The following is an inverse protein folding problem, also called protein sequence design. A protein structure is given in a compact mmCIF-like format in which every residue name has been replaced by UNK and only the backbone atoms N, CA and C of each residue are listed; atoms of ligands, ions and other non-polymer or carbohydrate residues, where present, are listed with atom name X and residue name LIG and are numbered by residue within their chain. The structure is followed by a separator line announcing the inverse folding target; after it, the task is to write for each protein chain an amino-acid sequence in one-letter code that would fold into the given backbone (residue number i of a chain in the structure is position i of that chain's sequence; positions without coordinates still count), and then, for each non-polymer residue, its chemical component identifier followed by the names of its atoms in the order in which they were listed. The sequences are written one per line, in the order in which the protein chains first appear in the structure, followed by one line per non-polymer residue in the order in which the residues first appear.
data_IF_979265257234
#
_entry.id   IF_979265257234
#
_cell.length_a   1.000
_cell.length_b   1.000
_cell.length_c   1.000
_cell.angle_alpha   90.00
_cell.angle_beta   90.00
_cell.angle_gamma   90.00
#
_symmetry.space_group_name_H-M   'P 1'
#
loop_
_entity.id
_entity.type
_entity.pdbx_description
1 polymer ?
#
# COMPACT_ATOMS: atom_id res chain seq x y z
N UNK A 1 49.40 25.77 42.51
CA UNK A 1 48.24 24.82 42.58
C UNK A 1 46.84 25.89 41.36
N UNK A 2 46.96 26.84 41.63
CA UNK A 2 45.80 27.59 40.57
C UNK A 2 45.96 27.78 39.22
N UNK A 3 46.92 27.73 38.39
CA UNK A 3 47.37 26.84 37.40
C UNK A 3 47.11 25.94 36.15
N UNK A 4 47.00 25.12 37.41
CA UNK A 4 46.83 23.28 36.77
C UNK A 4 45.61 23.21 36.26
N UNK A 5 44.65 24.05 37.30
CA UNK A 5 43.27 23.75 37.11
C UNK A 5 42.92 24.66 36.09
N UNK A 6 43.19 25.55 35.33
CA UNK A 6 42.87 26.73 34.14
C UNK A 6 43.30 26.00 32.73
N UNK A 7 44.40 25.34 33.00
CA UNK A 7 44.99 24.14 31.90
C UNK A 7 43.86 23.06 31.53
N UNK A 8 43.60 22.37 32.68
CA UNK A 8 42.93 21.52 32.44
C UNK A 8 40.98 21.76 31.70
N UNK A 9 40.81 23.02 32.49
CA UNK A 9 39.64 23.41 31.77
C UNK A 9 39.55 24.13 30.38
N UNK A 10 40.76 24.48 30.33
CA UNK A 10 40.64 25.03 28.65
C UNK A 10 40.86 23.58 27.79
N UNK A 11 41.88 22.84 27.72
CA UNK A 11 42.14 21.45 27.26
C UNK A 11 40.78 20.63 26.90
N UNK A 12 39.77 21.02 28.25
CA UNK A 12 38.33 20.10 27.98
C UNK A 12 37.46 20.93 26.68
N UNK A 13 37.73 22.43 27.24
CA UNK A 13 36.47 22.71 26.24
C UNK A 13 37.39 22.92 24.32
N UNK A 14 38.78 22.80 24.61
CA UNK A 14 39.31 22.49 23.46
C UNK A 14 38.80 21.35 22.43
N UNK A 15 39.07 19.92 23.44
CA UNK A 15 38.15 19.06 22.96
C UNK A 15 36.75 18.30 22.65
N UNK A 16 35.95 19.52 23.90
CA UNK A 16 34.48 19.39 22.91
C UNK A 16 34.21 20.02 22.19
N UNK A 17 34.83 21.38 21.89
CA UNK A 17 34.50 22.10 20.35
C UNK A 17 35.33 20.86 19.32
N UNK A 18 36.56 20.45 19.65
CA UNK A 18 36.92 19.18 18.55
C UNK A 18 35.79 18.47 18.08
N UNK A 19 35.06 17.78 19.53
CA UNK A 19 34.37 16.72 19.20
C UNK A 19 33.02 17.38 18.42
N UNK A 20 32.78 18.42 18.77
CA UNK A 20 30.93 18.77 18.12
C UNK A 20 31.69 19.56 16.63
N UNK A 21 33.24 19.48 16.15
CA UNK A 21 33.21 20.07 14.73
C UNK A 21 33.35 18.86 14.13
N UNK A 22 34.13 17.50 14.64
CA UNK A 22 33.63 15.94 13.82
C UNK A 22 32.54 15.80 13.89
N UNK A 23 31.71 15.87 14.65
CA UNK A 23 29.99 15.35 14.22
C UNK A 23 29.58 15.70 13.16
N UNK A 24 29.80 17.26 12.92
CA UNK A 24 29.22 17.52 12.05
C UNK A 24 30.29 18.39 10.27
N UNK A 25 31.43 17.13 10.46
CA UNK A 25 32.10 17.53 9.20
C UNK A 25 31.84 16.01 8.59
N UNK A 26 31.13 15.05 9.14
CA UNK A 26 30.85 14.01 8.21
C UNK A 26 29.36 13.86 7.52
N UNK A 27 28.68 15.09 7.22
CA UNK A 27 27.90 15.57 5.99
C UNK A 27 28.57 16.37 4.85
N UNK A 28 29.44 15.80 3.87
CA UNK A 28 29.79 16.18 2.83
C UNK A 28 27.95 16.11 1.97
N UNK A 29 27.25 17.64 2.00
CA UNK A 29 26.44 18.04 1.40
C UNK A 29 27.29 17.86 -0.08
N UNK A 30 26.98 16.67 -0.29
CA UNK A 30 26.42 17.03 -1.91
C UNK A 30 25.33 17.59 -1.88
N UNK A 31 25.59 19.06 -2.22
CA UNK A 31 23.85 19.39 -3.26
C UNK A 31 23.73 18.58 -4.26
N UNK A 32 22.84 17.68 -3.81
CA UNK A 32 21.96 17.48 -4.93
C UNK A 32 21.49 17.63 -5.67
N UNK A 33 21.93 18.10 -6.76
CA UNK A 33 21.77 19.48 -7.70
C UNK A 33 19.98 19.48 -8.07
N UNK A 34 19.25 20.65 -7.29
CA UNK A 34 17.92 20.81 -7.43
C UNK A 34 17.12 20.13 -8.41
N UNK A 35 16.74 19.16 -8.51
CA UNK A 35 15.97 18.27 -9.56
C UNK A 35 15.48 19.23 -10.64
N UNK A 36 16.03 19.38 -11.79
CA UNK A 36 15.66 20.29 -12.71
C UNK A 36 14.01 19.76 -12.95
N UNK A 37 13.40 20.98 -12.70
CA UNK A 37 11.84 20.54 -12.84
C UNK A 37 11.70 20.10 -14.44
N UNK A 38 10.49 18.86 -14.18
CA UNK A 38 10.39 17.96 -15.98
C UNK A 38 8.59 18.49 -15.99
N UNK A 39 8.39 19.35 -16.97
CA UNK A 39 7.16 18.90 -17.69
C UNK A 39 6.78 17.79 -18.02
N UNK A 40 5.44 16.58 -17.82
CA UNK A 40 4.79 16.25 -19.18
C UNK A 40 5.09 16.81 -20.27
N UNK A 41 5.23 15.98 -21.72
CA UNK A 41 5.15 16.83 -22.98
C UNK A 41 3.82 17.60 -22.76
N UNK A 42 3.41 18.61 -23.50
CA UNK A 42 2.58 19.36 -23.24
C UNK A 42 1.20 18.82 -23.99
N UNK A 43 1.69 18.29 -24.80
CA UNK A 43 0.65 17.38 -25.66
C UNK A 43 0.31 16.16 -25.70
N UNK A 44 1.24 15.05 -24.55
CA UNK A 44 0.66 13.78 -24.30
C UNK A 44 -0.13 13.46 -23.57
N UNK A 45 -0.58 12.48 -24.00
CA UNK A 45 -2.01 11.91 -23.20
C UNK A 45 -2.27 12.00 -22.37
N UNK A 46 -1.45 11.51 -21.07
CA UNK A 46 -1.15 11.70 -19.84
C UNK A 46 -1.04 12.91 -19.52
N UNK A 47 -0.92 13.80 -20.13
CA UNK A 47 -0.56 15.46 -19.94
C UNK A 47 -2.61 15.92 -19.87
N UNK A 48 -2.71 15.74 -20.91
CA UNK A 48 -4.45 16.17 -21.32
C UNK A 48 -5.37 14.89 -19.83
N UNK A 49 -4.99 13.59 -19.71
CA UNK A 49 -5.38 13.21 -18.91
C UNK A 49 -5.26 13.63 -17.27
N UNK A 50 -4.15 14.08 -16.73
CA UNK A 50 -3.50 14.54 -15.80
C UNK A 50 -4.93 15.73 -15.17
N UNK A 51 -4.60 16.75 -16.38
CA UNK A 51 -5.39 18.17 -16.47
C UNK A 51 -6.82 17.87 -16.34
N UNK A 52 -7.27 16.94 -17.15
CA UNK A 52 -8.89 16.52 -16.90
C UNK A 52 -9.65 15.62 -15.55
N UNK A 53 -8.58 14.91 -15.01
CA UNK A 53 -9.67 14.15 -13.97
C UNK A 53 -8.31 14.35 -12.81
N UNK A 54 -6.81 14.30 -12.64
CA UNK A 54 -6.17 14.76 -11.65
C UNK A 54 -5.95 15.67 -10.65
N UNK A 55 -6.06 16.77 -11.77
CA UNK A 55 -5.84 17.93 -11.25
C UNK A 55 -7.23 18.37 -10.08
N UNK A 56 -8.51 18.64 -10.83
CA UNK A 56 -9.79 18.55 -10.01
C UNK A 56 -9.76 17.84 -8.76
N UNK A 57 -9.62 16.38 -9.03
CA UNK A 57 -9.31 15.33 -7.84
C UNK A 57 -8.25 15.97 -6.76
N UNK A 58 -6.71 16.85 -7.21
CA UNK A 58 -6.19 17.24 -5.88
C UNK A 58 -6.79 18.82 -5.60
N UNK A 59 -7.51 18.99 -6.19
CA UNK A 59 -8.49 20.57 -5.44
C UNK A 59 -9.82 20.20 -4.49
N UNK A 60 -10.07 18.71 -4.33
CA UNK A 60 -11.19 18.49 -3.73
C UNK A 60 -10.51 17.66 -2.43
N UNK A 61 -11.67 17.79 -1.18
CA UNK A 61 -10.94 17.73 0.25
C UNK A 61 -11.67 15.81 0.23
N UNK A 62 -10.59 14.77 -0.77
CA UNK A 62 -10.59 13.70 -0.71
C UNK A 62 -10.63 13.11 1.05
N UNK A 63 -10.21 12.98 1.31
CA UNK A 63 -9.98 12.42 3.05
C UNK A 63 -11.56 12.61 3.81
N UNK A 64 -12.60 12.93 3.02
CA UNK A 64 -13.87 12.64 3.70
C UNK A 64 -14.25 11.33 3.21
N UNK A 65 -15.55 11.05 4.24
CA UNK A 65 -15.93 9.57 4.35
C UNK A 65 -16.06 8.86 2.66
N UNK A 66 -16.79 9.71 1.81
CA UNK A 66 -17.22 9.60 0.89
C UNK A 66 -15.84 9.09 -0.22
N UNK A 67 -14.69 9.70 -0.52
CA UNK A 67 -13.91 9.79 -1.20
C UNK A 67 -12.53 9.09 -0.44
N UNK A 68 -12.46 9.01 0.90
CA UNK A 68 -11.37 9.10 1.20
C UNK A 68 -10.25 7.47 1.15
N UNK A 69 -11.25 6.32 1.06
CA UNK A 69 -10.78 4.84 0.23
C UNK A 69 -10.43 5.10 -1.07
N UNK A 70 -11.12 5.01 -2.16
CA UNK A 70 -11.05 5.31 -3.05
C UNK A 70 -10.15 6.40 -3.87
N UNK A 71 -9.69 7.31 -2.98
CA UNK A 71 -9.00 8.71 -3.09
C UNK A 71 -7.38 7.44 -2.37
N UNK A 72 -7.42 6.91 -1.42
CA UNK A 72 -5.91 6.29 -1.49
C UNK A 72 -5.31 5.03 -2.67
N UNK A 73 -6.49 4.62 -3.15
CA UNK A 73 -6.20 3.60 -3.97
C UNK A 73 -5.96 4.26 -5.35
N UNK A 74 -6.68 5.54 -5.86
CA UNK A 74 -6.23 6.17 -7.21
C UNK A 74 -5.10 6.62 -7.22
N UNK A 75 -4.94 7.60 -6.03
CA UNK A 75 -3.72 8.59 -6.38
C UNK A 75 -2.38 7.93 -5.62
N UNK A 76 -2.20 6.50 -5.29
CA UNK A 76 -1.11 6.23 -5.17
C UNK A 76 -0.10 5.92 -6.32
N UNK A 77 -0.28 5.57 -7.37
CA UNK A 77 0.51 5.05 -8.99
C UNK A 77 0.61 7.14 -9.23
N UNK A 78 -0.49 7.98 -9.05
CA UNK A 78 0.25 9.14 -9.88
C UNK A 78 1.02 10.02 -8.98
N UNK A 79 0.68 9.60 -7.49
CA UNK A 79 1.88 10.39 -6.30
C UNK A 79 2.86 10.00 -6.71
N UNK A 80 3.56 8.50 -6.59
CA UNK A 80 4.46 7.97 -7.08
C UNK A 80 5.39 8.07 -8.58
N UNK A 81 4.43 8.38 -9.18
CA UNK A 81 4.51 8.79 -10.95
C UNK A 81 5.13 10.63 -11.00
N UNK A 82 4.22 11.01 -10.33
CA UNK A 82 5.10 12.71 -10.23
C UNK A 82 6.59 12.88 -9.56
N UNK A 83 6.65 12.24 -8.48
CA UNK A 83 8.51 12.26 -7.82
C UNK A 83 8.87 11.75 -8.75
N UNK A 84 8.68 10.58 -9.30
CA UNK A 84 9.71 9.32 -10.06
C UNK A 84 10.10 10.48 -11.75
N UNK A 85 9.52 11.28 -11.82
CA UNK A 85 9.52 11.87 -13.40
C UNK A 85 10.10 13.35 -12.89
N UNK A 86 10.17 13.69 -11.79
CA UNK A 86 10.24 14.91 -10.98
C UNK A 86 9.12 15.66 -12.00
N UNK A 87 8.01 15.46 -12.13
CA UNK A 87 6.41 16.65 -13.00
C UNK A 87 6.18 17.41 -11.82
N UNK A 88 6.63 18.56 -12.27
CA UNK A 88 6.53 19.54 -10.76
C UNK A 88 4.70 20.03 -11.01
N UNK A 89 4.46 19.96 -11.76
CA UNK A 89 2.93 20.66 -11.55
C UNK A 89 1.66 19.41 -10.97
N UNK A 90 2.08 18.22 -10.81
CA UNK A 90 1.77 17.09 -10.49
C UNK A 90 2.02 16.87 -8.68
N UNK A 91 3.78 17.34 -8.36
CA UNK A 91 4.10 17.55 -7.28
C UNK A 91 3.49 18.47 -6.30
N UNK A 92 3.38 19.88 -7.48
CA UNK A 92 2.68 20.58 -6.82
C UNK A 92 1.43 20.54 -6.44
N UNK A 93 0.41 20.26 -7.36
CA UNK A 93 -0.60 19.72 -6.82
C UNK A 93 -0.89 18.85 -6.01
N UNK A 94 0.05 17.94 -5.97
CA UNK A 94 0.36 16.81 -4.15
C UNK A 94 0.40 18.32 -2.96
N UNK A 95 1.27 18.62 -3.11
CA UNK A 95 1.38 19.86 -1.71
C UNK A 95 0.71 20.81 -1.23
N UNK A 96 -0.48 20.81 -2.76
CA UNK A 96 -1.43 21.71 -2.07
C UNK A 96 -2.26 20.99 -1.50
N UNK A 97 -2.86 19.15 -1.77
CA UNK A 97 -3.77 18.47 -1.84
C UNK A 97 -3.37 18.30 0.06
N UNK A 98 -2.44 17.94 0.03
CA UNK A 98 -1.73 17.61 1.41
C UNK A 98 -1.88 18.71 2.41
N UNK A 99 -1.38 19.86 1.96
CA UNK A 99 -1.11 20.97 2.98
C UNK A 99 -2.34 21.44 3.33
N UNK A 100 -3.77 21.38 2.02
CA UNK A 100 -5.27 21.33 2.54
C UNK A 100 -5.09 20.24 3.39
N UNK A 101 -5.07 19.28 3.69
CA UNK A 101 -5.75 18.38 4.79
C UNK A 101 -5.12 18.46 5.60
N UNK A 102 -3.94 18.48 5.80
CA UNK A 102 -3.17 19.30 7.22
C UNK A 102 -3.92 20.70 7.53
N UNK A 103 -3.98 21.75 6.88
CA UNK A 103 -4.53 22.97 7.48
C UNK A 103 -6.38 22.85 7.83
N UNK A 104 -6.70 21.75 7.10
CA UNK A 104 -8.28 21.69 7.51
C UNK A 104 -8.63 20.71 7.95
N UNK A 105 -7.64 20.04 9.11
CA UNK A 105 -7.63 18.87 9.95
C UNK A 105 -8.50 19.00 10.82
N UNK A 106 -9.98 18.46 10.71
CA UNK A 106 -10.63 18.37 12.19
C UNK A 106 -10.41 16.96 12.50
N UNK A 107 -9.91 16.49 13.88
CA UNK A 107 -10.20 15.13 14.49
C UNK A 107 -10.90 14.23 14.73
N UNK A 108 -12.04 15.26 15.05
CA UNK A 108 -13.53 13.91 15.25
C UNK A 108 -13.96 13.71 13.63
N UNK A 109 -14.01 14.42 12.46
CA UNK A 109 -14.30 13.79 11.42
C UNK A 109 -13.08 13.28 10.44
N UNK A 110 -12.24 13.23 10.75
CA UNK A 110 -11.43 11.92 10.36
C UNK A 110 -10.96 11.14 11.22
N UNK A 111 -11.39 11.31 12.66
CA UNK A 111 -11.38 9.78 13.39
C UNK A 111 -12.59 9.12 13.80
N UNK A 112 -13.80 9.95 12.86
CA UNK A 112 -15.18 9.20 12.42
C UNK A 112 -15.07 8.30 11.14
N UNK A 113 -14.12 8.11 10.67
CA UNK A 113 -13.94 7.03 9.70
C UNK A 113 -13.46 5.94 10.13
N UNK A 114 -14.08 4.94 9.19
CA UNK A 114 -13.68 3.65 9.53
C UNK A 114 -12.55 3.08 9.58
N UNK A 115 -11.97 2.35 10.38
CA UNK A 115 -10.09 2.21 10.63
C UNK A 115 -9.34 1.99 9.24
N UNK A 116 -9.92 0.87 8.86
CA UNK A 116 -9.60 0.72 7.33
C UNK A 116 -9.32 1.77 6.38
N UNK A 117 -10.19 2.72 6.11
CA UNK A 117 -10.55 3.58 5.44
C UNK A 117 -9.11 5.01 5.57
N UNK A 118 -9.54 4.82 6.86
CA UNK A 118 -8.17 5.97 7.64
C UNK A 118 -6.77 5.82 7.60
N UNK A 119 -6.88 4.15 7.74
CA UNK A 119 -5.57 3.62 7.61
C UNK A 119 -4.92 3.67 6.27
N UNK A 120 -5.74 3.65 5.48
CA UNK A 120 -5.24 3.29 3.86
C UNK A 120 -5.10 4.88 3.18
N UNK A 121 -5.83 6.15 3.98
CA UNK A 121 -5.54 7.34 3.53
C UNK A 121 -4.55 7.73 4.53
N UNK A 122 -3.81 7.69 5.29
CA UNK A 122 -3.12 7.41 6.48
C UNK A 122 -1.41 7.28 5.62
N UNK A 123 -1.89 5.98 4.84
CA UNK A 123 -0.69 5.29 4.03
C UNK A 123 -0.39 6.34 2.77
N UNK A 124 -1.63 6.58 2.30
CA UNK A 124 -0.94 7.59 1.18
C UNK A 124 -0.16 8.76 1.78
N UNK A 125 -0.67 9.10 2.61
CA UNK A 125 -0.13 10.43 3.39
C UNK A 125 1.59 10.22 4.08
N UNK A 126 1.35 8.61 3.90
CA UNK A 126 3.16 8.26 4.53
C UNK A 126 3.77 8.28 3.43
N UNK A 127 3.36 7.42 2.17
CA UNK A 127 4.71 7.50 1.22
C UNK A 127 4.60 8.52 0.37
N UNK A 128 3.18 10.09 0.30
CA UNK A 128 3.90 11.31 0.24
C UNK A 128 5.03 11.95 1.45
N UNK A 129 5.18 11.48 2.27
CA UNK A 129 5.93 12.20 2.79
C UNK A 129 7.66 11.98 2.79
N UNK A 130 7.46 10.34 2.87
CA UNK A 130 8.84 9.68 2.21
C UNK A 130 9.14 10.32 1.11
N UNK A 131 8.21 10.39 0.15
CA UNK A 131 8.76 11.16 -1.58
C UNK A 131 9.07 12.34 -1.42
N UNK A 132 8.42 13.50 -0.78
CA UNK A 132 8.83 14.64 -0.43
C UNK A 132 10.44 14.73 0.26
N UNK A 133 10.66 13.72 1.17
CA UNK A 133 12.04 13.95 2.34
C UNK A 133 12.67 13.67 1.49
N UNK A 134 12.78 12.30 0.24
CA UNK A 134 13.82 12.29 -0.42
C UNK A 134 14.03 13.58 -1.67
N UNK A 135 12.89 13.74 -1.90
CA UNK A 135 13.48 15.08 -2.88
C UNK A 135 14.06 16.16 -2.32
N UNK A 136 13.51 17.06 -1.56
CA UNK A 136 13.83 18.31 -0.60
C UNK A 136 14.69 18.04 0.73
N UNK A 137 14.97 16.76 1.34
CA UNK A 137 15.58 16.90 2.02
C UNK A 137 15.33 17.32 3.63
N UNK A 138 14.19 17.59 3.26
CA UNK A 138 13.05 18.04 4.76
C UNK A 138 11.33 17.30 4.71
N UNK A 139 11.39 17.23 5.63
CA UNK A 139 9.40 16.99 5.48
C UNK A 139 8.37 17.94 6.29
N UNK A 140 7.18 17.91 5.78
CA UNK A 140 6.32 18.32 6.26
C UNK A 140 6.00 18.25 7.64
N UNK A 141 6.39 19.03 9.01
CA UNK A 141 6.51 18.75 10.21
C UNK A 141 4.79 18.67 10.67
N UNK A 142 3.98 19.28 10.48
CA UNK A 142 2.38 19.49 10.91
C UNK A 142 1.94 17.62 10.30
N UNK A 143 2.14 17.40 8.98
CA UNK A 143 1.38 16.67 8.53
C UNK A 143 2.33 15.06 9.15
N UNK A 144 3.17 14.68 9.06
CA UNK A 144 4.16 14.25 10.06
C UNK A 144 3.75 13.85 11.40
N UNK A 145 3.60 14.98 11.99
CA UNK A 145 2.65 14.76 13.40
C UNK A 145 1.47 14.39 13.42
N UNK A 146 0.41 14.49 12.90
CA UNK A 146 -1.03 13.77 12.26
C UNK A 146 -0.45 12.14 12.14
N UNK A 147 -0.15 12.08 11.46
CA UNK A 147 0.62 10.92 11.04
C UNK A 147 0.85 9.76 12.05
N UNK A 148 2.01 10.51 13.08
CA UNK A 148 2.28 10.13 13.86
C UNK A 148 1.44 9.76 15.13
N UNK A 149 0.69 10.48 15.24
CA UNK A 149 -0.51 10.72 16.29
C UNK A 149 -1.22 9.19 16.21
N UNK A 150 -1.59 9.58 15.36
CA UNK A 150 -2.79 9.00 14.61
C UNK A 150 -2.32 7.31 14.72
N UNK A 151 -1.04 6.79 14.45
CA UNK A 151 -0.46 5.41 14.55
C UNK A 151 -0.33 5.14 15.82
N UNK A 152 0.23 6.07 16.72
CA UNK A 152 0.56 5.86 17.99
C UNK A 152 -1.23 5.15 18.62
N UNK A 153 -2.15 6.41 18.42
CA UNK A 153 -3.13 5.94 18.99
C UNK A 153 -3.73 4.46 18.55
N UNK A 154 -3.62 4.54 16.99
CA UNK A 154 -3.90 3.12 16.95
C UNK A 154 -3.19 2.28 17.22
N UNK A 155 -2.14 2.48 17.91
CA UNK A 155 -1.36 0.75 18.06
C UNK A 155 -1.70 0.51 19.55
N UNK A 156 -2.13 1.92 20.24
CA UNK A 156 -2.07 1.30 21.76
C UNK A 156 -3.22 1.49 22.15
N UNK A 157 -4.51 2.01 21.96
CA UNK A 157 -6.23 1.96 22.08
C UNK A 157 -6.23 0.63 22.14
N UNK A 158 -7.13 0.14 23.12
CA UNK A 158 -8.24 -0.62 23.42
C UNK A 158 -8.94 -1.24 21.52
N UNK A 159 -8.77 -2.55 21.27
CA UNK A 159 -9.32 -3.00 20.24
C UNK A 159 -10.22 -4.30 20.00
N UNK A 160 -10.88 -4.68 19.20
CA UNK A 160 -11.35 -6.19 19.23
C UNK A 160 -11.32 -6.70 17.76
N UNK A 161 -11.54 -8.19 17.52
CA UNK A 161 -11.44 -8.76 16.50
C UNK A 161 -12.52 -9.53 16.85
N UNK A 162 -13.56 -9.42 15.36
CA UNK A 162 -14.54 -10.71 15.00
C UNK A 162 -15.74 -10.79 15.88
N UNK A 163 -16.08 -9.31 16.95
CA UNK A 163 -17.06 -9.29 17.89
C UNK A 163 -16.86 -9.96 19.22
N UNK A 164 -15.62 -10.72 19.18
CA UNK A 164 -15.77 -11.86 20.17
C UNK A 164 -14.41 -11.67 20.64
N UNK A 165 -12.84 -11.49 20.48
CA UNK A 165 -11.72 -11.04 20.59
C UNK A 165 -11.86 -9.14 21.33
N UNK A 166 -11.32 -9.43 22.55
CA UNK A 166 -10.89 -7.72 23.22
C UNK A 166 -9.60 -7.38 23.61
N UNK A 167 -9.10 -6.35 23.14
CA UNK A 167 -7.59 -6.59 23.43
C UNK A 167 -6.93 -5.29 23.91
N UNK A 168 -7.50 -5.16 25.32
CA UNK A 168 -7.13 -3.52 26.43
C UNK A 168 -5.94 -2.97 26.22
N UNK A 169 -4.44 -3.88 25.43
CA UNK A 169 -3.51 -3.27 25.45
C UNK A 169 -3.32 -3.06 23.93
N UNK A 170 -4.40 -2.95 23.17
CA UNK A 170 -4.17 -2.09 21.86
C UNK A 170 -3.62 -3.71 20.66
N UNK A 171 -3.68 -2.99 19.07
CA UNK A 171 -3.33 -4.05 18.46
C UNK A 171 -1.91 -4.75 18.59
N UNK A 172 -0.90 -4.69 19.61
CA UNK A 172 -0.01 -5.36 19.82
C UNK A 172 -0.38 -6.40 20.54
N UNK A 173 -1.25 -6.53 21.60
CA UNK A 173 -1.81 -7.52 22.13
C UNK A 173 -2.79 -8.47 20.93
N UNK A 174 -3.41 -7.88 20.62
CA UNK A 174 -4.12 -8.44 18.93
C UNK A 174 -2.73 -8.94 18.41
N UNK A 175 -2.29 -8.84 18.07
CA UNK A 175 -0.91 -9.25 16.79
C UNK A 175 -0.74 -10.83 17.45
N UNK A 176 0.27 -10.49 18.64
CA UNK A 176 0.78 -11.01 19.60
C UNK A 176 -0.12 -12.56 19.97
N UNK A 177 -1.08 -12.10 20.00
CA UNK A 177 -2.52 -13.26 20.02
C UNK A 177 -2.44 -14.01 19.33
N UNK A 178 -2.69 -13.47 18.09
CA UNK A 178 -2.55 -14.30 16.36
C UNK A 178 -1.76 -14.81 16.49
N UNK A 179 -0.54 -14.46 16.50
CA UNK A 179 0.86 -15.23 16.01
C UNK A 179 0.91 -16.73 17.43
N UNK A 180 0.63 -16.24 18.62
CA UNK A 180 0.61 -17.46 19.60
C UNK A 180 -0.15 -18.68 19.75
N UNK A 181 -1.58 -17.68 19.38
CA UNK A 181 -2.72 -19.24 19.25
C UNK A 181 -2.96 -19.77 17.61
N UNK A 182 -2.72 -20.81 17.66
CA UNK A 182 -2.93 -22.00 16.51
C UNK A 182 -4.52 -22.59 16.45
N UNK A 183 -4.94 -22.98 17.53
CA UNK A 183 -6.17 -23.68 17.48
C UNK A 183 -7.10 -22.81 17.78
N UNK A 184 -7.96 -22.44 17.44
CA UNK A 184 -9.21 -21.45 17.04
C UNK A 184 -10.56 -22.02 16.62
N UNK A 185 -11.67 -21.61 16.86
CA UNK A 185 -12.80 -22.40 15.96
C UNK A 185 -12.90 -22.12 14.77
N UNK A 186 -12.50 -20.77 14.55
CA UNK A 186 -12.55 -20.31 12.75
C UNK A 186 -11.21 -19.69 12.80
N UNK A 187 -10.54 -20.44 11.84
CA UNK A 187 -9.27 -20.53 11.43
C UNK A 187 -9.02 -18.61 10.76
N UNK A 188 -10.03 -18.23 10.27
CA UNK A 188 -9.98 -16.40 9.88
C UNK A 188 -9.64 -15.94 11.45
N UNK A 189 -10.21 -15.91 12.69
CA UNK A 189 -10.12 -15.41 13.40
C UNK A 189 -8.62 -14.81 13.76
N UNK A 190 -7.53 -15.44 12.87
CA UNK A 190 -6.30 -15.32 13.31
C UNK A 190 -5.54 -14.60 12.38
N UNK A 191 -6.76 -14.25 11.46
CA UNK A 191 -5.86 -13.70 10.09
C UNK A 191 -5.26 -12.09 10.56
N UNK A 192 -4.39 -11.69 9.60
CA UNK A 192 -4.21 -10.26 9.82
C UNK A 192 -4.76 -9.99 8.59
N UNK A 193 -5.26 -8.98 8.81
CA UNK A 193 -5.68 -8.39 8.31
C UNK A 193 -5.14 -6.89 7.48
N UNK A 194 -5.91 -5.79 6.21
CA UNK A 194 -5.58 -4.85 5.96
C UNK A 194 -4.88 -3.74 7.04
N UNK A 195 -5.73 -3.73 8.27
CA UNK A 195 -5.46 -2.66 9.53
C UNK A 195 -4.20 -3.43 10.08
N UNK A 196 -3.59 -4.16 10.22
CA UNK A 196 -2.52 -4.31 10.81
C UNK A 196 -1.55 -4.11 9.55
N UNK A 197 -1.81 -4.30 8.39
CA UNK A 197 -0.90 -4.28 7.15
C UNK A 197 -0.50 -2.52 6.59
N UNK A 198 -1.23 -2.49 7.04
CA UNK A 198 -1.09 -0.52 6.95
C UNK A 198 -0.56 -0.47 8.02
N UNK A 199 -0.41 -0.41 9.19
CA UNK A 199 0.00 0.05 10.72
C UNK A 199 1.43 -0.18 10.12
N UNK A 200 1.99 -1.57 9.68
CA UNK A 200 3.28 -1.82 9.23
C UNK A 200 3.77 -1.10 8.40
N UNK A 201 3.41 -0.88 7.56
CA UNK A 201 3.78 -0.40 6.27
C UNK A 201 4.05 1.58 6.48
N UNK A 202 3.34 2.02 7.53
CA UNK A 202 2.68 3.58 7.62
C UNK A 202 3.98 3.19 8.65
N UNK A 203 4.23 2.38 9.78
CA UNK A 203 5.40 3.15 10.62
C UNK A 203 6.61 2.87 9.75
N UNK A 204 6.94 2.28 8.85
CA UNK A 204 8.33 2.02 8.48
C UNK A 204 8.79 2.93 7.07
N UNK A 205 7.36 3.62 6.75
CA UNK A 205 7.34 4.97 5.91
C UNK A 205 8.13 6.11 7.40
N UNK A 206 7.32 6.10 8.37
CA UNK A 206 7.24 7.00 9.23
C UNK A 206 8.98 6.88 9.92
N UNK A 207 9.78 5.67 10.26
CA UNK A 207 10.86 5.48 9.82
C UNK A 207 11.74 5.92 9.36
N UNK A 208 12.00 5.64 7.90
CA UNK A 208 12.58 6.25 6.94
C UNK A 208 12.87 7.70 6.97
N UNK A 209 11.41 8.39 7.10
CA UNK A 209 11.51 9.91 7.23
C UNK A 209 12.17 10.72 8.74
N UNK A 210 11.96 9.69 9.65
CA UNK A 210 12.56 10.76 10.99
C UNK A 210 14.00 9.85 11.42
N UNK A 211 14.39 8.56 10.89
CA UNK A 211 15.34 8.09 11.38
C UNK A 211 15.77 7.92 12.32
N UNK A 212 16.89 8.42 12.96
CA UNK A 212 17.33 8.72 14.51
C UNK A 212 15.89 8.97 16.01
N UNK A 213 15.45 10.29 14.72
CA UNK A 213 14.39 11.07 15.83
C UNK A 213 12.87 9.85 15.99
N UNK A 214 13.05 8.93 15.35
CA UNK A 214 12.03 8.05 15.14
C UNK A 214 11.40 7.71 16.83
N UNK A 215 10.23 7.95 17.18
CA UNK A 215 9.73 7.07 18.53
C UNK A 215 9.87 5.87 19.20
N UNK A 216 10.46 5.16 20.30
CA UNK A 216 10.48 3.97 20.44
C UNK A 216 9.23 2.62 19.63
N UNK A 217 7.91 3.11 20.03
CA UNK A 217 6.87 2.22 19.02
C UNK A 217 6.36 2.10 17.94
N UNK A 218 7.51 2.94 17.10
CA UNK A 218 8.07 2.36 15.93
C UNK A 218 8.44 2.16 15.15
N UNK A 219 10.08 1.69 15.70
CA UNK A 219 10.88 0.61 16.26
C UNK A 219 10.25 -0.79 16.43
N UNK A 220 9.20 -1.23 17.47
CA UNK A 220 7.93 -2.10 18.44
C UNK A 220 7.67 -2.41 16.92
N UNK A 221 6.89 -1.62 16.30
CA UNK A 221 5.64 -2.01 15.17
C UNK A 221 6.51 -2.42 14.67
N UNK A 222 7.96 -2.34 13.82
CA UNK A 222 8.56 -2.88 12.89
C UNK A 222 9.39 -4.02 13.28
N UNK A 223 9.34 -4.55 14.39
CA UNK A 223 10.49 -5.98 15.01
C UNK A 223 8.58 -6.83 14.87
N UNK A 224 7.49 -6.68 15.40
CA UNK A 224 6.20 -7.48 15.53
C UNK A 224 5.94 -7.50 13.65
N UNK A 225 5.87 -6.32 13.16
CA UNK A 225 6.01 -6.56 11.35
C UNK A 225 6.69 -7.80 10.95
N UNK A 226 8.33 -7.28 11.28
CA UNK A 226 8.82 -8.61 10.95
C UNK A 226 8.85 -9.84 11.51
N UNK A 227 8.70 -10.29 12.88
CA UNK A 227 7.79 -10.97 13.07
C UNK A 227 6.55 -11.84 12.81
N UNK A 228 5.63 -11.27 12.21
CA UNK A 228 4.32 -11.36 11.64
C UNK A 228 5.20 -12.03 9.81
N UNK A 229 5.67 -11.20 9.43
CA UNK A 229 6.29 -12.06 7.95
C UNK A 229 6.96 -13.06 7.99
N UNK A 230 7.92 -13.18 9.16
CA UNK A 230 8.54 -14.57 8.72
C UNK A 230 8.09 -15.39 9.46
N UNK A 231 6.97 -15.58 10.28
CA UNK A 231 6.16 -16.27 10.80
C UNK A 231 5.14 -17.42 9.80
N UNK A 232 4.16 -15.89 9.35
CA UNK A 232 3.21 -15.93 8.44
C UNK A 232 3.06 -16.17 6.91
N UNK A 233 4.35 -15.87 6.59
CA UNK A 233 4.59 -16.32 4.77
C UNK A 233 4.96 -17.69 4.89
N UNK A 234 4.47 -18.09 4.05
CA UNK A 234 5.00 -19.64 3.36
C UNK A 234 5.53 -19.61 2.14
N UNK A 235 6.77 -20.30 2.08
CA UNK A 235 7.27 -20.85 0.64
C UNK A 235 6.84 -21.77 -0.10
N UNK A 236 6.39 -21.92 -1.07
CA UNK A 236 5.55 -22.82 -1.92
C UNK A 236 6.37 -23.79 -3.02
N UNK A 237 6.86 -24.57 -2.64
CA UNK A 237 7.98 -25.65 -3.40
C UNK A 237 9.02 -25.62 -2.92
N UNK A 238 9.81 -26.71 -3.11
CA UNK A 238 11.23 -26.76 -2.38
C UNK A 238 12.29 -25.97 -3.48
N UNK A 239 11.78 -25.92 -4.84
CA UNK A 239 12.38 -25.15 -5.55
C UNK A 239 12.44 -23.57 -5.93
N UNK A 240 11.06 -23.28 -5.14
CA UNK A 240 10.44 -22.29 -5.70
C UNK A 240 10.82 -20.76 -4.90
N UNK A 241 10.93 -19.44 -5.44
CA UNK A 241 10.79 -18.62 -4.70
C UNK A 241 9.50 -17.61 -3.83
N UNK A 242 8.58 -18.84 -4.60
CA UNK A 242 7.25 -18.04 -4.62
C UNK A 242 6.47 -18.07 -2.91
N UNK A 243 5.55 -17.30 -2.34
CA UNK A 243 5.20 -17.58 -1.12
C UNK A 243 3.57 -17.38 -1.12
N UNK A 244 3.35 -17.62 -0.48
CA UNK A 244 1.34 -17.19 -0.27
C UNK A 244 1.64 -16.89 1.58
N UNK A 245 0.96 -15.41 1.87
CA UNK A 245 0.04 -15.43 3.29
C UNK A 245 -0.44 -15.64 3.52
N UNK A 246 -0.61 -16.58 4.72
CA UNK A 246 -1.37 -17.51 5.56
C UNK A 246 -2.22 -18.52 4.60
N UNK A 247 -1.92 -19.27 4.08
CA UNK A 247 -2.81 -20.07 3.19
C UNK A 247 -3.64 -20.97 3.97
N UNK A 248 -4.62 -21.12 3.82
CA UNK A 248 -5.24 -22.05 4.35
C UNK A 248 -6.18 -20.98 5.79
N UNK A 249 -5.90 -19.72 6.05
CA UNK A 249 -5.94 -19.33 7.26
C UNK A 249 -7.85 -18.39 7.05
N UNK A 250 -8.02 -18.37 5.50
CA UNK A 250 -9.84 -18.12 5.42
C UNK A 250 -10.80 -19.07 5.12
N UNK A 251 -9.86 -20.20 5.24
CA UNK A 251 -11.03 -21.52 4.43
C UNK A 251 -12.28 -21.68 5.27
N UNK A 252 -11.99 -21.23 6.54
CA UNK A 252 -14.17 -20.68 7.08
C UNK A 252 -14.51 -19.76 7.04
N UNK A 253 -13.77 -18.95 6.41
CA UNK A 253 -14.72 -17.11 6.05
C UNK A 253 -15.47 -17.63 5.44
N UNK A 254 -16.73 -16.81 5.38
CA UNK A 254 -18.16 -17.17 4.80
C UNK A 254 -17.78 -16.57 3.36
N UNK A 255 -16.90 -15.11 3.46
CA UNK A 255 -16.69 -14.94 1.66
C UNK A 255 -15.92 -16.22 0.89
N UNK A 256 -15.46 -16.84 1.61
CA UNK A 256 -13.83 -18.17 1.06
C UNK A 256 -14.88 -19.67 1.23
N UNK A 257 -16.32 -19.13 1.61
CA UNK A 257 -17.31 -20.45 1.51
C UNK A 257 -17.32 -21.56 0.25
N UNK A 258 -17.36 -20.72 -0.88
CA UNK A 258 -17.67 -21.51 -2.15
C UNK A 258 -16.29 -20.80 -2.95
N UNK A 259 -15.13 -21.05 -2.60
CA UNK A 259 -14.28 -20.75 -3.61
C UNK A 259 -13.64 -22.22 -4.44
N UNK A 260 -14.44 -22.61 -4.28
CA UNK A 260 -14.47 -24.18 -5.32
C UNK A 260 -15.28 -24.45 -6.03
N UNK A 261 -16.34 -23.51 -6.34
CA UNK A 261 -16.98 -23.45 -7.37
C UNK A 261 -16.57 -22.50 -8.34
N UNK A 262 -16.27 -23.25 -9.60
CA UNK A 262 -16.11 -22.17 -10.68
C UNK A 262 -17.01 -21.45 -11.38
N UNK A 263 -18.58 -21.71 -11.29
CA UNK A 263 -19.53 -21.46 -12.03
C UNK A 263 -20.39 -20.83 -11.00
N UNK A 264 -21.21 -20.01 -11.18
CA UNK A 264 -22.16 -19.13 -10.40
C UNK A 264 -23.70 -20.10 -10.80
N UNK A 265 -24.21 -20.35 -9.66
CA UNK A 265 -25.41 -20.85 -9.44
C UNK A 265 -26.05 -20.66 -8.62
N UNK A 266 -27.84 -20.39 -8.36
CA UNK A 266 -28.62 -19.77 -7.35
C UNK A 266 -28.16 -21.08 -6.40
N UNK A 267 -28.62 -20.63 -5.25
CA UNK A 267 -28.04 -22.10 -4.12
C UNK A 267 -27.54 -23.09 -4.37
N UNK A 268 -25.96 -22.47 -4.35
CA UNK A 268 -24.85 -23.65 -4.03
C UNK A 268 -24.80 -23.47 -2.91
N UNK A 269 -23.98 -25.57 -2.56
CA UNK A 269 -23.40 -25.76 -1.35
C UNK A 269 -22.20 -24.76 -0.95
N UNK A 270 -22.06 -25.23 0.26
CA UNK A 270 -20.54 -24.66 0.35
C UNK A 270 -19.24 -25.65 -0.11
N UNK A 271 -18.53 -25.34 -0.84
CA UNK A 271 -17.20 -26.15 -1.23
C UNK A 271 -16.00 -24.90 -1.24
N UNK A 272 -15.38 -24.77 0.20
CA UNK A 272 -14.48 -24.58 0.63
C UNK A 272 -13.24 -25.14 0.54
N UNK A 273 -11.97 -23.84 0.16
CA UNK A 273 -11.04 -25.07 -0.28
C UNK A 273 -9.83 -24.81 0.97
N UNK A 274 -9.66 -26.33 1.55
CA UNK A 274 -8.31 -25.71 2.54
C UNK A 274 -7.23 -25.23 2.78
N UNK A 275 -6.86 -24.89 1.53
CA UNK A 275 -5.55 -24.12 1.47
C UNK A 275 -5.36 -22.88 1.02
N UNK A 276 -6.70 -22.33 0.72
CA UNK A 276 -6.74 -21.27 -0.12
C UNK A 276 -6.24 -19.69 0.82
N UNK A 277 -5.64 -19.26 -0.32
CA UNK A 277 -4.94 -17.91 0.10
C UNK A 277 -5.86 -16.71 -0.38
N UNK A 278 -5.55 -15.33 0.31
CA UNK A 278 -6.20 -14.45 0.37
C UNK A 278 -6.22 -14.05 -1.08
N UNK A 279 -7.63 -12.97 -1.07
CA UNK A 279 -7.88 -12.73 -2.67
C UNK A 279 -6.98 -11.53 -3.01
N UNK A 280 -7.01 -11.94 -4.55
CA UNK A 280 -5.47 -10.85 -5.02
C UNK A 280 -6.55 -9.43 -5.14
N UNK A 281 -7.80 -8.78 -4.77
CA UNK A 281 -8.44 -7.71 -4.90
C UNK A 281 -7.55 -6.99 -3.72
N UNK A 282 -7.32 -7.87 -2.29
CA UNK A 282 -7.00 -7.05 -1.21
C UNK A 282 -5.20 -7.42 -1.21
N UNK A 283 -5.14 -8.13 -2.22
CA UNK A 283 -3.60 -8.67 -2.19
C UNK A 283 -2.65 -7.47 -3.19
N UNK A 284 -3.37 -6.71 -3.67
CA UNK A 284 -2.72 -5.41 -4.28
C UNK A 284 -2.01 -4.60 -3.81
N UNK A 285 -2.19 -4.24 -2.58
CA UNK A 285 -1.00 -3.50 -1.98
C UNK A 285 0.13 -4.30 -1.18
N UNK A 286 0.26 -5.38 -1.70
CA UNK A 286 0.87 -6.20 -1.04
C UNK A 286 2.68 -5.46 -1.36
N UNK A 287 2.95 -5.43 -2.61
CA UNK A 287 3.80 -4.43 -3.51
C UNK A 287 4.21 -3.60 -2.77
N UNK A 288 3.77 -1.96 -2.60
CA UNK A 288 4.19 -1.37 -2.06
C UNK A 288 4.38 -1.41 -0.41
N UNK A 289 3.62 -1.79 0.41
CA UNK A 289 3.96 -2.53 1.81
C UNK A 289 5.38 -2.91 2.37
N UNK A 290 5.71 -3.89 1.23
CA UNK A 290 6.83 -4.69 1.39
C UNK A 290 8.38 -3.60 0.69
N UNK A 291 8.01 -2.69 0.30
CA UNK A 291 9.13 -1.48 -0.23
C UNK A 291 9.02 -0.44 0.64
N UNK A 292 7.44 -0.58 1.53
CA UNK A 292 7.64 0.46 2.80
C UNK A 292 8.59 -0.18 3.75
N UNK A 293 8.51 -1.41 4.23
CA UNK A 293 9.49 -2.23 5.07
C UNK A 293 10.32 -2.68 4.65
N UNK A 294 10.90 -2.60 3.59
CA UNK A 294 12.44 -2.37 3.39
C UNK A 294 13.24 -1.19 3.22
N UNK A 295 12.28 0.03 3.08
CA UNK A 295 12.76 1.06 3.73
C UNK A 295 13.19 1.07 5.10
N UNK A 296 11.87 1.13 5.85
CA UNK A 296 12.08 1.22 7.43
C UNK A 296 13.03 0.28 7.87
N UNK A 297 13.61 -0.96 7.37
CA UNK A 297 14.38 -1.66 8.20
C UNK A 297 15.80 -1.15 7.32
N UNK A 298 15.94 -0.56 6.41
CA UNK A 298 17.63 0.28 5.81
C UNK A 298 17.65 1.31 6.85
N UNK A 299 16.94 2.07 6.95
CA UNK A 299 16.85 3.37 7.94
C UNK A 299 17.19 2.45 9.65
N UNK A 300 16.95 1.55 9.71
CA UNK A 300 17.21 0.41 10.56
C UNK A 300 19.00 0.57 10.86
N UNK A 301 19.44 0.60 9.32
CA UNK A 301 20.62 -0.12 9.10
C UNK A 301 20.44 -2.08 9.17
N UNK A 302 19.59 -2.55 9.15
CA UNK A 302 18.96 -3.92 9.47
C UNK A 302 19.37 -4.52 8.24
N UNK A 303 20.40 -4.78 7.53
CA UNK A 303 20.57 -5.34 6.21
C UNK A 303 19.90 -7.16 6.24
N UNK A 304 19.58 -7.61 7.67
CA UNK A 304 19.73 -8.97 6.91
C UNK A 304 18.22 -9.35 6.88
N UNK A 305 16.54 -8.05 7.56
CA UNK A 305 15.65 -7.54 7.46
C UNK A 305 15.39 -7.30 6.33
N UNK A 306 16.65 -6.29 5.72
CA UNK A 306 16.29 -5.69 4.17
C UNK A 306 16.19 -7.03 3.16
N UNK A 307 17.17 -7.94 3.48
CA UNK A 307 17.52 -8.70 2.27
C UNK A 307 16.26 -10.00 2.22
N UNK A 308 15.61 -9.76 3.43
CA UNK A 308 14.38 -11.04 3.74
C UNK A 308 13.11 -10.20 2.80
N UNK A 309 13.38 -8.58 3.09
CA UNK A 309 11.85 -8.22 2.34
C UNK A 309 12.39 -8.08 1.20
N UNK A 310 13.27 -8.07 0.31
CA UNK A 310 13.57 -8.47 -1.11
C UNK A 310 13.40 -9.57 -1.72
N UNK A 311 13.64 -10.60 -0.44
CA UNK A 311 12.93 -12.36 -0.79
C UNK A 311 11.34 -11.95 -0.69
N UNK A 312 10.35 -11.52 -0.47
CA UNK A 312 9.71 -11.50 -0.53
C UNK A 312 8.70 -10.85 -1.50
N UNK A 313 9.56 -9.89 -1.68
CA UNK A 313 9.46 -8.83 -2.71
C UNK A 313 9.55 -9.49 -4.31
N UNK A 314 10.26 -10.57 -4.21
CA UNK A 314 10.45 -11.25 -5.87
C UNK A 314 9.75 -12.65 -5.66
N UNK A 315 9.85 -12.91 -4.44
CA UNK A 315 8.59 -14.37 -4.54
C UNK A 315 7.41 -14.03 -4.83
N UNK A 316 6.93 -12.50 -4.35
CA UNK A 316 5.40 -12.24 -4.51
C UNK A 316 5.44 -11.86 -5.96
N UNK A 317 5.92 -10.89 -6.54
CA UNK A 317 6.22 -10.83 -8.37
C UNK A 317 6.07 -12.65 -9.25
N UNK A 318 7.04 -13.42 -8.50
CA UNK A 318 7.02 -14.71 -9.08
C UNK A 318 5.41 -15.65 -8.65
N UNK A 319 5.01 -15.35 -7.75
CA UNK A 319 3.34 -15.66 -7.39
C UNK A 319 2.48 -15.24 -7.89
N UNK A 320 2.30 -13.67 -8.51
CA UNK A 320 1.31 -12.86 -9.00
C UNK A 320 2.03 -13.10 -10.53
N UNK A 321 3.15 -13.53 -11.24
CA UNK A 321 3.08 -13.39 -12.68
C UNK A 321 2.93 -14.87 -13.58
N UNK A 322 3.23 -16.01 -12.21
CA UNK A 322 3.09 -17.39 -12.83
C UNK A 322 2.06 -17.87 -12.14
N UNK A 323 1.19 -17.44 -11.41
CA UNK A 323 -0.42 -18.35 -10.97
C UNK A 323 -1.45 -17.14 -11.08
N UNK A 324 -1.19 -15.94 -10.80
CA UNK A 324 -2.61 -14.73 -10.37
C UNK A 324 -2.78 -14.23 -11.88
N UNK A 325 -1.77 -14.05 -13.18
CA UNK A 325 -1.50 -13.02 -13.98
C UNK A 325 -2.17 -13.64 -14.90
N UNK A 326 -3.05 -13.57 -15.69
CA UNK A 326 -3.92 -14.40 -16.78
C UNK A 326 -3.45 -13.44 -18.02
N UNK A 327 -2.79 -13.95 -19.06
CA UNK A 327 -2.24 -12.95 -19.97
C UNK A 327 -3.72 -12.97 -21.03
N UNK A 328 -3.72 -11.90 -21.98
CA UNK A 328 -4.72 -12.30 -23.23
C UNK A 328 -4.91 -13.04 -23.67
N UNK A 329 -5.96 -13.41 -24.16
CA UNK A 329 -6.17 -14.75 -25.10
C UNK A 329 -7.25 -14.44 -26.10
N UNK A 330 -7.69 -15.12 -27.17
CA UNK A 330 -8.72 -15.01 -28.24
C UNK A 330 -9.85 -15.36 -27.09
N UNK A 331 -10.39 -16.06 -26.28
CA UNK A 331 -11.28 -15.77 -25.23
C UNK A 331 -11.83 -14.34 -24.44
N UNK A 332 -10.37 -13.68 -24.28
CA UNK A 332 -10.42 -11.87 -24.22
C UNK A 332 -9.60 -11.24 -24.06
N UNK A 333 -8.97 -9.98 -24.92
CA UNK A 333 -8.25 -9.13 -25.18
C UNK A 333 -7.58 -8.69 -24.18
N UNK A 334 -7.16 -8.93 -22.82
CA UNK A 334 -7.15 -8.55 -21.83
C UNK A 334 -6.41 -8.92 -20.91
N UNK A 335 -5.73 -8.40 -19.80
CA UNK A 335 -5.30 -8.94 -18.60
C UNK A 335 -6.09 -9.17 -17.37
N UNK A 336 -6.32 -10.35 -17.20
CA UNK A 336 -6.93 -10.95 -15.80
C UNK A 336 -6.09 -11.28 -14.34
N UNK A 337 -7.30 -11.54 -13.50
CA UNK A 337 -6.42 -12.03 -12.74
C UNK A 337 -7.09 -13.19 -11.75
N UNK A 338 -6.32 -14.41 -11.19
CA UNK A 338 -7.24 -15.12 -10.88
C UNK A 338 -7.98 -14.47 -9.62
N UNK A 339 -9.05 -14.68 -8.79
CA UNK A 339 -9.87 -14.45 -7.80
C UNK A 339 -8.55 -14.52 -6.53
N UNK A 340 -7.93 -15.78 -6.42
CA UNK A 340 -7.11 -15.74 -5.21
C UNK A 340 -5.93 -15.73 -5.49
N UNK A 341 -5.02 -15.20 -4.54
CA UNK A 341 -3.25 -15.38 -4.67
C UNK A 341 -2.71 -16.80 -5.20
N UNK A 342 -3.15 -17.58 -4.74
CA UNK A 342 -2.83 -18.92 -4.50
C UNK A 342 -3.19 -19.50 -6.14
N UNK A 343 -3.55 -19.01 -7.04
CA UNK A 343 -4.02 -19.20 -8.40
C UNK A 343 -5.44 -20.23 -8.95
N UNK A 344 -6.15 -20.46 -7.54
CA UNK A 344 -7.81 -20.76 -7.63
C UNK A 344 -8.62 -19.40 -7.71
N UNK A 345 -9.52 -19.59 -8.98
CA UNK A 345 -10.11 -19.10 -9.58
C UNK A 345 -11.78 -18.95 -8.91
N UNK A 346 -12.17 -19.63 -8.22
CA UNK A 346 -13.48 -19.59 -7.58
C UNK A 346 -14.19 -18.71 -7.52
N UNK A 347 -15.69 -18.86 -6.82
CA UNK A 347 -16.57 -17.63 -6.53
C UNK A 347 -16.07 -17.33 -5.19
N UNK A 348 -15.95 -15.66 -5.19
CA UNK A 348 -15.75 -14.86 -3.77
C UNK A 348 -16.61 -14.28 -3.70
N UNK A 349 -17.26 -13.95 -2.35
CA UNK A 349 -18.38 -13.41 -1.61
C UNK A 349 -19.71 -13.42 -1.95
N UNK A 350 -20.00 -14.84 -2.44
CA UNK A 350 -21.37 -15.60 -2.74
C UNK A 350 -22.45 -14.96 -1.44
N UNK A 351 -23.67 -14.52 -1.71
CA UNK A 351 -24.56 -13.74 -1.28
C UNK A 351 -23.81 -12.72 -0.30
N UNK A 352 -22.98 -11.69 -0.35
CA UNK A 352 -22.58 -10.93 0.10
C UNK A 352 -23.43 -9.32 -0.15
N UNK A 353 -23.88 -8.88 0.91
CA UNK A 353 -24.37 -7.90 1.09
C UNK A 353 -25.10 -6.59 0.33
N UNK A 354 -23.19 -6.09 -0.32
CA UNK A 354 -23.24 -5.21 -1.28
C UNK A 354 -23.43 -5.19 -2.60
N UNK A 355 -23.28 -6.89 -2.58
CA UNK A 355 -23.79 -7.44 -4.24
C UNK A 355 -25.42 -7.20 -4.43
N UNK A 356 -25.68 -6.12 -5.38
CA UNK A 356 -27.45 -6.81 -5.85
C UNK A 356 -27.54 -7.95 -6.33
N UNK A 357 -26.51 -8.78 -7.12
CA UNK A 357 -27.26 -10.41 -7.50
C UNK A 357 -27.05 -11.32 -6.20
N UNK A 358 -26.58 -11.01 -5.14
CA UNK A 358 -25.89 -12.22 -4.47
C UNK A 358 -25.07 -13.04 -4.81
N UNK A 359 -24.86 -13.20 -6.13
CA UNK A 359 -23.72 -14.50 -6.53
C UNK A 359 -22.41 -14.25 -6.68
N UNK A 360 -21.82 -13.28 -6.00
CA UNK A 360 -20.33 -12.57 -6.11
C UNK A 360 -19.53 -12.58 -7.18
N UNK A 361 -17.77 -13.14 -6.50
CA UNK A 361 -16.94 -12.49 -8.13
C UNK A 361 -17.32 -14.25 -8.37
N UNK A 362 -17.62 -14.22 -9.68
CA UNK A 362 -17.06 -15.14 -10.42
C UNK A 362 -15.72 -15.10 -10.72
N UNK A 363 -15.24 -16.16 -11.68
CA UNK A 363 -14.02 -16.54 -12.12
C UNK A 363 -13.37 -14.98 -13.12
N UNK A 364 -12.08 -14.81 -12.50
CA UNK A 364 -11.46 -13.55 -12.94
C UNK A 364 -12.42 -11.97 -12.53
N UNK A 365 -13.48 -12.40 -11.92
CA UNK A 365 -14.68 -11.01 -11.96
C UNK A 365 -13.64 -9.99 -10.63
N UNK A 366 -12.16 -10.40 -9.96
CA UNK A 366 -11.47 -9.38 -9.20
C UNK A 366 -11.09 -8.80 -10.29
N UNK A 367 -10.68 -9.01 -11.54
CA UNK A 367 -9.83 -8.42 -12.11
C UNK A 367 -9.52 -6.83 -12.49
N UNK A 368 -10.81 -5.89 -12.17
CA UNK A 368 -10.42 -4.97 -11.83
C UNK A 368 -9.72 -3.87 -10.91
N UNK A 369 -9.62 -4.83 -10.15
CA UNK A 369 -8.29 -3.98 -9.32
C UNK A 369 -7.21 -4.44 -9.57
N UNK A 370 -6.57 -4.65 -10.66
CA UNK A 370 -5.23 -4.39 -11.10
C UNK A 370 -5.40 -3.37 -12.19
N UNK A 371 -6.25 -2.47 -11.95
CA UNK A 371 -6.33 -1.36 -13.16
C UNK A 371 -5.62 -0.57 -12.16
N UNK A 372 -6.25 -0.12 -11.01
CA UNK A 372 -5.64 0.90 -9.99
C UNK A 372 -4.22 0.92 -9.97
N UNK A 373 -3.91 -0.43 -10.56
CA UNK A 373 -1.84 0.12 -10.62
C UNK A 373 -1.13 -0.06 -9.92
N UNK A 374 -1.28 -0.62 -8.68
CA UNK A 374 -0.68 -0.90 -7.84
C UNK A 374 0.33 -2.65 -7.78
N UNK A 375 0.12 -2.86 -8.83
CA UNK A 375 1.09 -4.41 -9.12
C UNK A 375 2.23 -3.39 -9.82
N UNK A 376 2.36 -2.58 -10.42
CA UNK A 376 3.13 -1.97 -10.50
C UNK A 376 4.58 -1.88 -10.06
N UNK A 377 4.58 -1.82 -8.83
CA UNK A 377 4.86 -1.87 -7.65
C UNK A 377 5.97 -3.09 -7.73
N UNK A 378 5.63 -4.02 -7.98
CA UNK A 378 6.57 -4.95 -8.43
C UNK A 378 7.87 -5.02 -8.67
N UNK A 379 8.80 -5.82 -8.09
CA UNK A 379 10.05 -5.76 -8.71
C UNK A 379 10.72 -6.04 -10.05
N UNK A 380 9.77 -6.18 -10.74
CA UNK A 380 10.02 -7.36 -12.27
C UNK A 380 9.53 -6.36 -13.35
N UNK A 381 10.64 -6.24 -14.18
CA UNK A 381 10.14 -5.64 -15.37
C UNK A 381 9.15 -6.05 -16.24
N UNK A 382 8.94 -7.35 -16.12
CA UNK A 382 7.61 -7.85 -17.04
C UNK A 382 6.64 -6.89 -16.63
N UNK A 383 6.19 -6.54 -15.31
CA UNK A 383 4.95 -5.57 -15.23
C UNK A 383 4.84 -4.51 -16.10
N UNK A 384 6.09 -3.93 -16.34
CA UNK A 384 6.08 -2.63 -16.82
C UNK A 384 5.27 -3.13 -18.21
N UNK A 385 5.56 -4.15 -18.84
CA UNK A 385 5.25 -4.65 -20.36
C UNK A 385 3.32 -4.49 -20.40
N UNK A 386 2.98 -5.30 -19.01
CA UNK A 386 1.74 -5.42 -18.56
C UNK A 386 0.63 -4.41 -18.53
N UNK A 387 1.49 -3.26 -17.75
CA UNK A 387 0.76 -1.98 -17.67
C UNK A 387 1.02 -1.12 -18.70
N UNK A 388 1.81 -1.11 -19.76
CA UNK A 388 2.14 -0.76 -21.26
C UNK A 388 0.73 -0.96 -21.83
N UNK A 389 0.83 -2.53 -22.00
CA UNK A 389 -0.30 -3.19 -22.47
C UNK A 389 -1.71 -2.69 -22.18
N UNK A 390 -1.90 -2.70 -21.06
CA UNK A 390 -3.29 -2.05 -20.40
C UNK A 390 -3.42 -0.77 -20.57
N UNK A 391 -2.06 0.26 -20.81
CA UNK A 391 -2.20 1.97 -21.29
C UNK A 391 -3.19 1.41 -22.52
N UNK A 392 -2.47 1.02 -23.55
CA UNK A 392 -2.65 0.66 -24.95
C UNK A 392 -3.90 0.44 -25.72
N UNK A 393 -4.71 -0.01 -24.45
CA UNK A 393 -5.55 -1.25 -24.81
C UNK A 393 -7.29 0.39 -24.06
N UNK A 394 -6.90 1.79 -24.31
CA UNK A 394 -8.19 2.29 -23.91
C UNK A 394 -8.56 3.10 -25.18
N UNK A 395 -9.72 3.03 -25.45
CA UNK A 395 -10.82 2.88 -24.31
C UNK A 395 -11.45 1.55 -24.50
N UNK A 396 -11.69 1.13 -23.57
CA UNK A 396 -11.87 -0.48 -23.26
C UNK A 396 -13.20 -0.99 -23.68
N UNK A 397 -13.60 -1.75 -24.11
CA UNK A 397 -14.70 -2.64 -25.03
C UNK A 397 -16.14 -2.60 -23.96
N UNK A 398 -17.02 -2.84 -23.98
CA UNK A 398 -18.24 -3.52 -22.88
C UNK A 398 -18.22 -4.20 -22.44
N UNK A 399 -17.43 -5.08 -23.41
CA UNK A 399 -16.74 -6.88 -22.64
C UNK A 399 -16.29 -6.31 -21.65
N UNK A 400 -14.90 -6.15 -21.75
CA UNK A 400 -13.97 -5.86 -21.17
C UNK A 400 -14.32 -4.89 -19.51
N UNK A 401 -15.18 -3.70 -19.67
CA UNK A 401 -15.68 -2.92 -18.80
C UNK A 401 -16.57 -4.29 -17.84
N UNK A 402 -17.84 -4.74 -18.39
CA UNK A 402 -18.58 -5.95 -17.90
C UNK A 402 -17.69 -6.89 -17.00
N UNK A 403 -16.68 -7.23 -17.42
CA UNK A 403 -15.86 -8.36 -16.46
C UNK A 403 -15.07 -7.25 -15.76
N UNK A 404 -14.41 -5.95 -15.34
CA UNK A 404 -13.91 -5.16 -14.64
C UNK A 404 -14.40 -4.73 -13.59
N UNK A 405 -15.79 -4.31 -14.01
CA UNK A 405 -16.48 -4.07 -13.05
C UNK A 405 -17.62 -4.91 -12.32
N UNK A 406 -17.78 -5.97 -12.82
CA UNK A 406 -18.67 -6.99 -12.76
C UNK A 406 -19.86 -6.18 -11.60
N UNK A 407 -20.01 -6.45 -10.13
CA UNK A 407 -20.78 -5.76 -9.46
C UNK A 407 -20.30 -4.51 -8.82
N UNK A 408 -20.97 -3.28 -9.25
CA UNK A 408 -20.79 -1.91 -8.84
C UNK A 408 -21.34 -1.62 -7.15
N UNK A 409 -20.28 -1.25 -6.34
CA UNK A 409 -20.67 -0.68 -4.80
C UNK A 409 -21.48 0.09 -5.08
N UNK A 410 -22.78 -0.12 -3.91
CA UNK A 410 -23.88 0.85 -3.16
C UNK A 410 -23.42 2.07 -2.50
N UNK A 411 -21.63 2.29 -2.62
CA UNK A 411 -21.05 2.90 -1.71
C UNK A 411 -21.64 4.46 -2.82
N UNK A 412 -21.91 5.25 -2.05
CA UNK A 412 -20.97 6.47 -3.12
C UNK A 412 -19.91 7.00 -3.22
N UNK A 413 -19.36 7.57 -4.47
CA UNK A 413 -17.86 7.81 -4.42
C UNK A 413 -18.04 8.69 -5.67
N UNK A 414 -16.91 9.39 -5.81
CA UNK A 414 -16.43 10.37 -6.91
C UNK A 414 -16.79 10.20 -8.15
N UNK A 415 -17.37 11.19 -8.84
CA UNK A 415 -17.83 11.10 -9.88
C UNK A 415 -16.94 10.77 -11.30
N UNK A 416 -15.88 10.38 -11.18
CA UNK A 416 -15.02 10.07 -12.20
C UNK A 416 -14.25 8.67 -11.69
N UNK A 417 -15.09 7.95 -10.92
CA UNK A 417 -14.76 6.79 -9.87
C UNK A 417 -15.94 5.87 -10.03
N UNK A 418 -16.95 6.57 -9.90
CA UNK A 418 -18.35 5.80 -9.70
C UNK A 418 -19.15 4.82 -10.90
N UNK A 419 -19.21 3.34 -10.66
CA UNK A 419 -19.43 2.77 -11.60
C UNK A 419 -18.70 2.44 -13.02
N UNK A 420 -19.58 2.50 -13.84
CA UNK A 420 -18.62 2.94 -15.62
C UNK A 420 -17.52 3.97 -15.53
N UNK A 421 -17.85 5.04 -14.70
CA UNK A 421 -16.94 6.15 -14.94
C UNK A 421 -15.75 5.76 -14.84
N UNK A 422 -15.26 5.25 -13.96
CA UNK A 422 -13.60 4.76 -13.64
C UNK A 422 -13.12 4.32 -14.68
N UNK A 423 -13.65 4.27 -16.11
CA UNK A 423 -13.35 3.16 -17.21
C UNK A 423 -13.35 4.69 -18.45
N UNK A 424 -14.07 5.60 -18.20
CA UNK A 424 -14.81 6.35 -19.66
C UNK A 424 -14.32 7.81 -19.07
N UNK A 425 -13.78 8.01 -17.73
CA UNK A 425 -13.23 9.63 -17.34
C UNK A 425 -12.44 9.76 -17.76
N UNK A 426 -10.99 8.38 -17.98
CA UNK A 426 -9.86 8.53 -18.53
C UNK A 426 -8.77 8.27 -16.69
N UNK A 427 -9.40 8.07 -15.97
CA UNK A 427 -8.47 8.04 -14.53
C UNK A 427 -7.82 6.70 -14.61
N UNK A 428 -8.37 5.58 -14.94
CA UNK A 428 -7.84 4.21 -14.98
C UNK A 428 -6.99 4.34 -16.33
N UNK A 429 -7.31 5.05 -17.52
CA UNK A 429 -6.44 5.17 -18.37
C UNK A 429 -4.88 6.07 -18.07
N UNK A 430 -4.78 7.12 -17.70
CA UNK A 430 -4.18 7.83 -16.73
C UNK A 430 -2.79 6.69 -15.76
N UNK A 431 -3.51 5.94 -14.59
CA UNK A 431 -2.91 5.12 -13.99
C UNK A 431 -2.38 4.26 -14.82
N UNK A 432 -3.04 3.41 -15.76
CA UNK A 432 -2.02 2.52 -16.38
C UNK A 432 -0.90 3.08 -17.32
N UNK A 433 -0.81 4.45 -17.51
CA UNK A 433 -0.15 5.05 -18.31
C UNK A 433 1.28 5.29 -17.47
N UNK A 434 1.11 6.04 -16.38
CA UNK A 434 1.77 6.23 -15.46
C UNK A 434 3.17 4.83 -15.01
N UNK A 435 2.00 3.99 -14.63
CA UNK A 435 2.35 2.59 -14.17
C UNK A 435 3.31 2.07 -15.15
N UNK A 436 3.08 2.59 -16.17
CA UNK A 436 3.79 1.77 -17.40
C UNK A 436 5.17 2.46 -17.67
N UNK A 437 5.54 3.59 -17.43
CA UNK A 437 6.71 4.88 -16.53
C UNK A 437 7.11 4.28 -15.40
N UNK A 438 6.86 4.11 -14.95
CA UNK A 438 7.38 4.24 -13.15
C UNK A 438 8.42 3.38 -13.31
N UNK A 439 9.55 4.20 -12.99
CA UNK A 439 10.97 3.55 -12.43
C UNK A 439 11.51 2.19 -11.96
N UNK A 440 12.05 1.47 -12.28
CA UNK A 440 12.17 -0.03 -11.25
C UNK A 440 12.95 -0.43 -10.24
N UNK A 441 14.15 0.43 -10.80
CA UNK A 441 15.29 0.68 -9.97
C UNK A 441 14.92 1.25 -8.66
N UNK A 442 13.97 2.46 -8.76
CA UNK A 442 13.60 2.86 -7.29
C UNK A 442 13.49 1.29 -6.62
N UNK A 443 12.21 0.87 -7.20
CA UNK A 443 11.56 -0.44 -6.15
C UNK A 443 12.34 -2.16 -6.46
N UNK A 444 13.85 -2.80 -6.80
CA UNK A 444 14.47 -3.06 -6.96
C UNK A 444 15.19 -3.04 -5.58
#
# INVERSE_FOLDING_TARGET
MKIASLLSTILLLFLLLLGFRNQLAERRFTEKSSSQCAALPTASREAVLWEKVMQPMLNEPLWRERDAYDASHFLMVPLHSAFASNYCPGIDGFNHFFNHFTNSYIPDNFNGLDSITKLQFLYLVSEYLVLYEERNNHFHKDTLRKVLNSLEVTWNQPTSAWDKFRFPKGMKERIMWKLSTKSVEKSYYRSFTDEELFVFAIAADLKSVLLNNSPKFIDEILDVAYKTLKQEAVFIGANSSRWLFQPGVWKDHPDYAYAGWYHQAINLDKNPIPGIAGDTSHSHRWPLWLVSLQRGFKAQKQLDKVGYMLKLRRGLAAQFLQKVLIPPSSAFPNFRTTNFMDGNNGIYRYGYHTDKTKLGYSSYELSGTMLIGWWAFLAEESMQKVYCFIGSRYPLSDREISLYLNHDTTRDRHPFIKGKAQYKSGILELIARLACKLPREKYQ
#
